data_IF_297039029329
#
_entry.id   IF_297039029329
#
_cell.length_a   1.000
_cell.length_b   1.000
_cell.length_c   1.000
_cell.angle_alpha   90.00
_cell.angle_beta   90.00
_cell.angle_gamma   90.00
#
_symmetry.space_group_name_H-M   'P 1'
#
loop_
_entity.id
_entity.type
_entity.pdbx_description
1 polymer ?
#
# COMPACT_ATOMS: atom_id res chain seq x y z
N UNK A 1 -53.45 -9.02 -10.64
CA UNK A 1 -52.22 -9.76 -10.44
C UNK A 1 -50.65 -9.48 -9.88
N UNK A 2 -50.06 -10.27 -8.92
CA UNK A 2 -49.32 -9.09 -8.10
C UNK A 2 -48.38 -8.84 -8.63
N UNK A 3 -47.44 -7.44 -8.31
CA UNK A 3 -46.40 -7.46 -8.88
C UNK A 3 -45.34 -7.42 -7.39
N UNK A 4 -44.46 -8.98 -7.58
CA UNK A 4 -43.77 -9.45 -6.39
C UNK A 4 -42.69 -8.03 -6.71
N UNK A 5 -42.23 -7.43 -5.75
CA UNK A 5 -41.47 -6.44 -5.60
C UNK A 5 -40.30 -7.57 -4.97
N UNK A 6 -39.41 -8.13 -6.14
CA UNK A 6 -37.91 -8.63 -5.82
C UNK A 6 -37.58 -8.00 -4.56
N UNK A 7 -36.89 -8.86 -3.38
CA UNK A 7 -36.59 -8.05 -2.13
C UNK A 7 -34.76 -8.02 -2.98
N UNK A 8 -34.79 -6.22 -2.88
CA UNK A 8 -33.22 -5.95 -3.66
C UNK A 8 -32.22 -6.85 -2.48
N UNK A 9 -31.57 -7.78 -3.09
CA UNK A 9 -30.38 -7.90 -2.89
C UNK A 9 -29.70 -7.64 -2.19
N UNK A 10 -29.54 -7.76 -0.63
CA UNK A 10 -28.44 -7.17 0.74
C UNK A 10 -27.40 -7.00 -0.06
N UNK A 11 -26.61 -7.91 -1.15
CA UNK A 11 -25.46 -8.31 -1.11
C UNK A 11 -24.27 -6.90 -1.40
N UNK A 12 -25.54 -6.10 -1.97
CA UNK A 12 -24.21 -4.31 -1.99
C UNK A 12 -24.01 -4.01 -0.43
N UNK A 13 -24.13 -4.62 0.31
CA UNK A 13 -23.76 -4.36 2.23
C UNK A 13 -22.42 -4.49 2.19
N UNK A 14 -22.11 -6.11 1.25
CA UNK A 14 -20.69 -6.55 1.53
C UNK A 14 -19.84 -5.76 0.88
N UNK A 15 -20.12 -5.11 -0.59
CA UNK A 15 -19.27 -4.39 -1.22
C UNK A 15 -19.28 -3.19 -0.28
N UNK A 16 -20.00 -2.37 0.28
CA UNK A 16 -20.18 -1.51 0.91
C UNK A 16 -18.81 -1.52 2.36
N UNK A 17 -19.55 -2.97 2.98
CA UNK A 17 -18.08 -2.86 4.41
C UNK A 17 -16.82 -3.65 3.77
N UNK A 18 -16.94 -3.87 2.44
CA UNK A 18 -15.38 -4.03 1.51
C UNK A 18 -14.85 -3.17 1.39
N UNK A 19 -15.24 -1.79 0.94
CA UNK A 19 -14.99 -0.33 0.39
C UNK A 19 -14.40 0.31 1.66
N UNK A 20 -15.21 0.19 2.79
CA UNK A 20 -14.78 0.59 4.07
C UNK A 20 -13.59 0.09 5.00
N UNK A 21 -13.22 -1.42 4.64
CA UNK A 21 -12.26 -1.79 5.25
C UNK A 21 -11.18 -1.45 4.33
N UNK A 22 -11.34 -1.67 3.14
CA UNK A 22 -10.12 -0.97 1.93
C UNK A 22 -9.64 0.17 2.55
N UNK A 23 -10.49 1.13 2.07
CA UNK A 23 -10.23 2.47 2.82
C UNK A 23 -9.60 2.89 4.30
N UNK A 24 -9.82 2.01 5.16
CA UNK A 24 -8.70 1.82 6.49
C UNK A 24 -7.43 1.67 6.46
N UNK A 25 -7.58 0.37 5.57
CA UNK A 25 -6.06 -0.18 5.38
C UNK A 25 -5.47 0.58 3.89
N UNK A 26 -6.01 1.80 3.45
CA UNK A 26 -5.10 2.48 2.38
C UNK A 26 -4.82 3.86 3.33
N UNK A 27 -5.27 4.27 4.07
CA UNK A 27 -4.90 5.31 4.74
C UNK A 27 -3.44 5.46 5.68
N UNK A 28 -3.08 4.95 5.74
CA UNK A 28 -1.64 4.86 6.95
C UNK A 28 -0.55 4.43 6.14
N UNK A 29 -0.68 3.83 4.65
CA UNK A 29 0.13 3.07 3.68
C UNK A 29 1.16 4.51 3.08
N UNK A 30 0.38 5.69 2.93
CA UNK A 30 1.15 6.48 2.19
C UNK A 30 2.57 7.46 3.64
N UNK A 31 1.46 8.02 4.61
CA UNK A 31 2.16 8.65 5.91
C UNK A 31 3.66 7.42 6.51
N UNK A 32 2.80 6.78 6.68
CA UNK A 32 3.48 5.58 7.01
C UNK A 32 5.17 5.31 6.36
N UNK A 33 4.64 4.80 5.06
CA UNK A 33 5.76 4.14 4.36
C UNK A 33 6.63 5.86 3.83
N UNK A 34 6.65 7.12 3.73
CA UNK A 34 7.21 8.18 3.61
C UNK A 34 8.00 8.02 4.93
N UNK A 35 7.64 8.38 6.39
CA UNK A 35 8.09 8.58 7.31
C UNK A 35 8.90 7.34 7.62
N UNK A 36 8.74 5.85 7.37
CA UNK A 36 9.50 4.74 7.33
C UNK A 36 10.75 5.00 7.03
N UNK A 37 10.36 5.85 5.29
CA UNK A 37 12.22 5.66 4.11
C UNK A 37 12.95 6.94 4.87
N UNK A 38 12.44 8.25 5.83
CA UNK A 38 12.80 9.05 5.79
C UNK A 38 14.10 8.79 7.72
N UNK A 39 13.50 8.18 8.11
CA UNK A 39 14.00 7.19 9.12
C UNK A 39 15.27 6.71 9.14
N UNK A 40 14.73 5.74 8.22
CA UNK A 40 16.35 4.92 7.67
C UNK A 40 17.23 5.37 6.38
N UNK A 41 16.69 6.41 5.43
CA UNK A 41 17.59 6.82 4.59
C UNK A 41 18.55 7.92 5.08
N UNK A 42 20.10 7.46 4.76
CA UNK A 42 20.90 9.02 4.81
C UNK A 42 20.25 10.34 4.22
N UNK A 43 20.58 11.26 4.39
CA UNK A 43 19.69 12.86 4.11
C UNK A 43 20.32 13.19 2.96
N UNK A 44 21.25 12.44 2.05
CA UNK A 44 22.32 12.29 1.00
C UNK A 44 21.14 11.64 -0.11
N UNK A 45 20.51 10.33 0.11
CA UNK A 45 19.95 9.32 -1.14
C UNK A 45 18.35 9.46 -0.32
N UNK A 46 18.19 10.20 0.66
CA UNK A 46 16.59 10.14 0.95
C UNK A 46 15.83 10.63 -0.45
N UNK A 47 16.14 12.08 -1.02
CA UNK A 47 15.32 12.47 -2.25
C UNK A 47 15.36 11.36 -2.77
N UNK A 48 16.38 11.00 -3.74
CA UNK A 48 16.36 9.54 -4.66
C UNK A 48 15.44 8.44 -4.08
N UNK A 49 15.18 7.92 -3.06
CA UNK A 49 14.68 7.26 -2.74
C UNK A 49 12.98 7.46 -2.81
N UNK A 50 12.92 9.04 -2.08
CA UNK A 50 11.20 9.24 -2.32
C UNK A 50 11.05 9.44 -3.59
N UNK A 51 12.17 9.72 -4.85
CA UNK A 51 11.46 10.17 -6.21
C UNK A 51 11.39 8.62 -6.51
N UNK A 52 11.75 7.55 -6.06
CA UNK A 52 11.36 6.33 -6.64
C UNK A 52 9.90 6.11 -5.90
N UNK A 53 9.83 6.01 -4.80
CA UNK A 53 8.52 6.18 -3.87
C UNK A 53 7.79 6.59 -5.17
N UNK A 54 7.58 7.83 -5.36
CA UNK A 54 7.06 8.90 -5.79
C UNK A 54 6.22 8.25 -7.25
N UNK A 55 7.38 7.83 -8.10
CA UNK A 55 7.47 6.87 -9.78
C UNK A 55 6.12 5.64 -9.39
N UNK A 56 6.39 5.16 -8.16
CA UNK A 56 5.80 4.09 -8.26
C UNK A 56 4.18 4.41 -7.81
N UNK A 57 4.14 5.40 -7.34
CA UNK A 57 2.51 5.58 -7.06
C UNK A 57 1.99 6.40 -8.00
N UNK A 58 2.48 6.73 -9.04
CA UNK A 58 2.69 7.25 -10.90
C UNK A 58 1.95 6.24 -11.37
N UNK A 59 2.71 5.09 -11.53
CA UNK A 59 2.82 4.15 -12.64
C UNK A 59 1.38 2.98 -11.60
N UNK A 60 1.32 2.64 -10.84
CA UNK A 60 0.01 2.81 -10.22
C UNK A 60 -0.69 2.09 -11.04
N UNK A 61 -1.36 3.63 -10.93
CA UNK A 61 -2.91 3.68 -12.00
C UNK A 61 -2.79 3.40 -13.49
N UNK A 62 -1.39 3.53 -13.61
CA UNK A 62 -1.54 2.98 -15.32
C UNK A 62 -1.81 1.57 -15.33
N UNK A 63 -1.19 0.41 -14.22
CA UNK A 63 -1.17 -0.48 -14.22
C UNK A 63 -2.80 -0.88 -14.14
N UNK A 64 -3.07 -0.37 -12.60
CA UNK A 64 -4.76 -0.39 -12.39
C UNK A 64 -5.46 -0.19 -13.55
N UNK A 65 -5.44 0.83 -14.35
CA UNK A 65 -6.22 0.90 -15.20
C UNK A 65 -6.08 -0.07 -16.56
N UNK A 66 -4.78 -0.72 -17.10
CA UNK A 66 -4.65 -1.66 -17.26
C UNK A 66 -5.64 -2.85 -17.31
N UNK A 67 -5.08 -3.24 -16.23
CA UNK A 67 -6.02 -4.51 -15.48
C UNK A 67 -7.54 -4.57 -15.30
N UNK A 68 -7.80 -3.60 -15.08
CA UNK A 68 -9.44 -3.22 -14.95
C UNK A 68 -10.07 -2.84 -16.58
N UNK A 69 -9.10 -2.59 -17.63
CA UNK A 69 -9.81 -2.95 -19.00
C UNK A 69 -10.01 -4.13 -19.41
N UNK A 70 -8.52 -4.97 -18.82
CA UNK A 70 -8.51 -6.56 -19.13
C UNK A 70 -9.89 -7.67 -18.56
N UNK A 71 -10.19 -7.18 -17.39
CA UNK A 71 -11.19 -7.19 -16.52
C UNK A 71 -12.71 -6.82 -17.21
N UNK A 72 -12.77 -5.73 -17.32
CA UNK A 72 -14.13 -5.17 -18.22
C UNK A 72 -14.49 -6.27 -19.44
N UNK A 73 -13.06 -6.61 -20.12
CA UNK A 73 -13.28 -7.20 -21.65
C UNK A 73 -13.81 -8.55 -21.38
N UNK A 74 -13.81 -9.46 -19.91
CA UNK A 74 -14.13 -10.91 -19.60
C UNK A 74 -15.71 -10.59 -18.78
N UNK A 75 -16.53 -11.42 -19.15
CA UNK A 75 -17.64 -11.37 -19.08
C UNK A 75 -17.73 -11.87 -17.53
N UNK A 76 -19.30 -11.44 -17.07
CA UNK A 76 -19.01 -11.19 -15.49
C UNK A 76 -19.12 -12.88 -14.87
N UNK A 77 -19.75 -13.91 -15.33
CA UNK A 77 -20.42 -15.11 -15.10
C UNK A 77 -18.93 -15.53 -16.01
N UNK A 78 -17.58 -15.20 -16.11
CA UNK A 78 -17.02 -17.02 -16.85
C UNK A 78 -16.85 -18.03 -16.11
N UNK A 79 -17.46 -18.82 -16.64
CA UNK A 79 -17.12 -20.62 -16.02
C UNK A 79 -18.26 -21.24 -15.79
N UNK A 80 -19.74 -20.40 -15.86
CA UNK A 80 -20.66 -20.47 -15.62
C UNK A 80 -21.83 -21.09 -16.48
N UNK A 81 -21.44 -20.37 -18.02
CA UNK A 81 -21.86 -20.48 -19.37
C UNK A 81 -21.02 -20.25 -20.70
N UNK A 82 -21.41 -21.40 -21.24
CA UNK A 82 -20.99 -21.55 -22.26
C UNK A 82 -20.77 -20.39 -23.41
N UNK A 83 -19.22 -19.76 -23.46
CA UNK A 83 -19.21 -18.93 -24.66
C UNK A 83 -20.18 -18.71 -25.59
N UNK A 84 -20.64 -20.23 -26.30
CA UNK A 84 -20.95 -20.19 -27.72
C UNK A 84 -22.60 -20.14 -27.39
N UNK A 85 -23.04 -20.21 -26.21
CA UNK A 85 -24.93 -19.86 -26.11
C UNK A 85 -25.03 -18.43 -25.81
N UNK A 86 -24.11 -17.63 -25.47
CA UNK A 86 -24.56 -15.85 -25.28
C UNK A 86 -23.57 -15.59 -26.07
N UNK A 87 -24.90 -14.54 -27.17
CA UNK A 87 -24.72 -14.26 -28.46
C UNK A 87 -25.07 -12.73 -27.78
N UNK A 88 -24.08 -12.40 -27.04
CA UNK A 88 -23.88 -11.06 -26.14
C UNK A 88 -22.42 -10.31 -26.46
N UNK A 89 -22.38 -9.69 -27.10
CA UNK A 89 -21.02 -8.98 -27.33
C UNK A 89 -20.84 -8.28 -26.74
N UNK A 90 -19.34 -7.83 -26.41
CA UNK A 90 -18.75 -6.42 -25.26
C UNK A 90 -19.25 -5.37 -25.62
N UNK A 91 -20.01 -5.26 -27.36
CA UNK A 91 -20.37 -3.70 -27.34
C UNK A 91 -21.92 -3.74 -27.18
N UNK A 92 -22.78 -4.76 -26.39
CA UNK A 92 -23.93 -4.83 -25.95
C UNK A 92 -24.39 -4.05 -24.68
N UNK A 93 -24.89 -3.12 -24.34
CA UNK A 93 -25.44 -2.23 -23.37
C UNK A 93 -25.45 -3.35 -22.04
N UNK A 94 -26.05 -4.85 -22.18
CA UNK A 94 -26.38 -5.99 -21.12
C UNK A 94 -24.81 -6.29 -20.70
N UNK A 95 -23.76 -5.66 -20.87
CA UNK A 95 -22.03 -6.77 -20.89
C UNK A 95 -21.71 -5.90 -19.82
N UNK A 96 -21.76 -6.45 -18.13
CA UNK A 96 -21.31 -6.52 -17.31
C UNK A 96 -19.92 -6.99 -17.18
N UNK A 97 -18.94 -6.72 -17.13
CA UNK A 97 -17.04 -7.28 -17.20
C UNK A 97 -17.16 -7.90 -15.53
N UNK A 98 -15.95 -8.41 -15.61
CA UNK A 98 -15.77 -9.03 -14.62
C UNK A 98 -14.87 -8.39 -13.47
N UNK A 99 -15.70 -7.61 -13.06
CA UNK A 99 -15.07 -6.19 -11.82
C UNK A 99 -14.83 -7.06 -10.64
N UNK A 100 -15.12 -7.79 -10.21
CA UNK A 100 -14.92 -8.94 -9.27
C UNK A 100 -13.40 -9.38 -9.38
N UNK A 101 -12.98 -9.74 -10.28
CA UNK A 101 -11.63 -10.45 -10.82
C UNK A 101 -10.60 -9.54 -10.19
N UNK A 102 -10.77 -8.24 -10.54
CA UNK A 102 -9.54 -7.40 -10.73
C UNK A 102 -9.79 -6.76 -9.43
N UNK A 103 -10.30 -7.19 -7.96
CA UNK A 103 -10.64 -6.69 -6.90
C UNK A 103 -9.62 -8.15 -6.15
N UNK A 104 -9.74 -9.07 -6.60
CA UNK A 104 -9.37 -10.51 -6.03
C UNK A 104 -7.72 -10.65 -6.35
N UNK A 105 -7.45 -10.37 -7.62
CA UNK A 105 -5.79 -9.95 -8.07
C UNK A 105 -5.79 -8.87 -7.19
N UNK A 106 -5.76 -8.03 -6.84
CA UNK A 106 -5.17 -6.75 -6.31
C UNK A 106 -4.92 -7.39 -4.86
N UNK A 107 -6.01 -7.60 -4.69
CA UNK A 107 -6.10 -8.10 -3.04
C UNK A 107 -4.69 -9.03 -2.43
N UNK A 108 -4.76 -10.20 -3.47
CA UNK A 108 -3.68 -11.28 -3.70
C UNK A 108 -2.25 -10.54 -3.63
N UNK A 109 -2.13 -9.92 -4.61
CA UNK A 109 -0.94 -9.62 -4.75
C UNK A 109 -0.62 -7.97 -3.47
N UNK A 110 -1.19 -7.63 -2.78
CA UNK A 110 -1.36 -6.79 -1.96
C UNK A 110 -0.74 -7.93 -0.43
N UNK A 111 -1.67 -9.16 -0.47
CA UNK A 111 -1.52 -9.75 0.34
C UNK A 111 0.38 -10.56 0.28
N UNK A 112 0.12 -10.81 -0.38
CA UNK A 112 1.62 -11.52 -0.96
C UNK A 112 3.12 -10.14 -0.62
N UNK A 113 2.79 -9.23 -1.19
CA UNK A 113 3.30 -8.09 -0.90
C UNK A 113 3.55 -7.83 0.86
N UNK A 114 2.32 -7.92 1.51
CA UNK A 114 2.71 -7.92 3.11
C UNK A 114 3.81 -9.00 3.56
N UNK A 115 3.97 -10.14 3.25
CA UNK A 115 4.85 -11.58 3.21
C UNK A 115 5.79 -11.29 3.81
N UNK A 116 6.69 -10.22 3.10
CA UNK A 116 8.22 -9.63 3.34
C UNK A 116 8.57 -8.80 4.49
N UNK A 117 7.45 -8.05 4.95
CA UNK A 117 6.92 -7.37 5.84
C UNK A 117 7.39 -7.91 7.21
N UNK A 118 6.77 -9.38 7.26
CA UNK A 118 6.41 -10.06 8.44
C UNK A 118 7.97 -10.67 9.08
N UNK A 119 8.98 -10.58 7.74
CA UNK A 119 10.29 -10.74 7.76
C UNK A 119 11.16 -10.18 7.85
N UNK A 120 10.72 -8.82 7.91
CA UNK A 120 11.65 -7.80 8.58
C UNK A 120 11.91 -7.35 10.14
N UNK A 121 13.36 -7.46 10.32
CA UNK A 121 13.76 -7.52 11.57
C UNK A 121 13.15 -6.17 12.19
N UNK A 122 12.72 -6.36 13.77
CA UNK A 122 12.01 -5.48 14.75
C UNK A 122 12.88 -3.88 14.72
N UNK A 123 14.07 -3.93 14.37
CA UNK A 123 14.74 -2.63 14.34
C UNK A 123 15.93 -2.77 13.59
N UNK A 124 15.80 -2.06 12.02
CA UNK A 124 16.85 -1.40 11.10
C UNK A 124 17.60 -0.87 11.54
N UNK A 125 18.89 -0.76 11.43
CA UNK A 125 19.71 0.13 11.64
C UNK A 125 19.83 1.64 10.74
N UNK A 126 19.48 2.33 10.51
CA UNK A 126 19.78 4.08 9.96
C UNK A 126 20.75 3.59 8.62
N UNK A 127 20.84 3.53 7.58
CA UNK A 127 21.99 3.18 6.95
C UNK A 127 22.96 4.23 7.02
N UNK A 128 24.68 3.60 7.23
CA UNK A 128 25.51 3.96 7.66
C UNK A 128 25.61 4.39 8.91
N UNK A 129 24.68 4.17 9.88
CA UNK A 129 25.34 3.55 11.42
C UNK A 129 25.48 2.34 12.23
N UNK A 130 26.38 2.53 12.34
CA UNK A 130 27.03 0.98 13.31
C UNK A 130 25.84 1.12 14.83
N UNK A 131 25.63 -0.34 15.36
CA UNK A 131 24.76 -0.62 15.81
C UNK A 131 25.25 0.02 17.66
N UNK A 132 25.37 1.71 17.37
CA UNK A 132 25.43 2.49 18.53
C UNK A 132 24.26 2.47 19.30
N UNK A 133 23.60 2.36 20.32
CA UNK A 133 22.98 2.67 21.15
C UNK A 133 22.20 3.92 21.34
N UNK A 134 21.41 4.36 21.02
CA UNK A 134 21.26 5.70 20.61
C UNK A 134 21.11 6.68 22.30
N UNK A 135 21.21 5.18 23.62
CA UNK A 135 21.99 6.07 24.80
C UNK A 135 23.34 6.40 24.60
N UNK A 136 24.08 5.57 24.24
CA UNK A 136 25.44 5.44 23.73
C UNK A 136 26.01 6.52 23.18
N UNK A 137 25.26 7.02 22.11
CA UNK A 137 25.32 8.00 21.36
C UNK A 137 25.17 9.16 22.11
N UNK A 138 23.75 9.61 22.87
CA UNK A 138 23.27 10.40 23.52
C UNK A 138 24.16 10.56 25.06
N UNK A 139 24.75 9.79 25.53
CA UNK A 139 25.90 9.89 26.66
C UNK A 139 27.02 10.17 26.52
N UNK A 140 27.66 10.13 25.21
CA UNK A 140 28.91 10.77 24.22
C UNK A 140 28.53 11.95 24.47
N UNK A 141 27.37 12.62 23.66
CA UNK A 141 27.17 14.06 23.32
C UNK A 141 27.18 14.44 24.85
N UNK A 142 26.95 13.67 25.41
CA UNK A 142 26.67 14.84 26.62
C UNK A 142 28.13 14.71 27.60
N UNK A 143 28.77 13.68 27.66
CA UNK A 143 29.93 13.63 28.48
C UNK A 143 30.88 14.82 27.45
N UNK A 144 30.88 14.72 26.36
CA UNK A 144 31.60 16.25 25.23
C UNK A 144 30.94 17.03 25.59
N UNK A 145 29.60 17.65 25.87
CA UNK A 145 29.55 18.78 26.49
C UNK A 145 29.97 19.17 27.68
N UNK A 146 29.85 18.36 28.25
CA UNK A 146 30.14 18.53 29.94
C UNK A 146 31.44 18.59 30.41
N UNK A 147 32.75 17.97 29.19
CA UNK A 147 34.16 18.33 29.00
C UNK A 147 34.15 19.89 28.64
N UNK A 148 33.68 20.16 27.27
CA UNK A 148 34.34 21.37 27.06
C UNK A 148 33.72 22.37 27.72
N UNK A 149 32.20 22.11 28.80
CA UNK A 149 32.21 22.90 29.54
C UNK A 149 33.27 23.33 30.97
N UNK A 150 33.68 22.37 31.05
CA UNK A 150 34.65 22.22 32.11
C UNK A 150 36.20 22.58 32.32
N UNK A 151 36.17 22.67 30.64
CA UNK A 151 37.47 23.10 30.16
C UNK A 151 37.45 24.92 29.68
N UNK A 152 35.99 25.31 29.51
CA UNK A 152 35.98 26.52 29.44
C UNK A 152 36.16 27.06 31.08
N UNK A 153 35.71 26.05 32.52
CA UNK A 153 35.98 26.79 33.20
C UNK A 153 37.55 26.86 34.17
N UNK A 154 38.31 26.22 33.54
CA UNK A 154 39.56 26.24 33.65
C UNK A 154 40.82 27.25 33.37
N UNK A 155 39.95 27.52 32.19
CA UNK A 155 40.32 28.79 31.24
C UNK A 155 40.13 30.14 31.57
N UNK A 156 39.99 30.24 32.68
CA UNK A 156 39.06 31.94 33.20
C UNK A 156 39.68 32.10 34.80
#
# INVERSE_FOLDING_TARGET
TDCEKEPGSMLWIFVMIGNIIRGMGETPIMPLGISYLEDFAKAENSPFYLGCLQTATVIGPFLGFLLGSLCAKLFVDMGSVNAEDITITVTDARWVGAWWLGILICASLNLLAGIPFWFLPKTLVKEGETNEPEEVRKKSVILLQENEAEHAKQSM
#
